data_IF_665175037214
#
_entry.id   IF_665175037214
#
_cell.length_a   1.000
_cell.length_b   1.000
_cell.length_c   1.000
_cell.angle_alpha   90.00
_cell.angle_beta   90.00
_cell.angle_gamma   90.00
#
_symmetry.space_group_name_H-M   'P 1'
#
loop_
_entity.id
_entity.type
_entity.pdbx_description
1 polymer ?
#
# COMPACT_ATOMS: atom_id res chain seq x y z
N UNK A 1 -25.02 5.49 38.23
CA UNK A 1 -24.24 6.31 38.37
C UNK A 1 -22.66 6.11 37.17
N UNK A 2 -22.62 4.91 36.91
CA UNK A 2 -21.48 4.81 35.57
C UNK A 2 -22.05 5.38 34.35
N UNK A 3 -23.73 5.34 33.55
CA UNK A 3 -23.78 5.42 32.53
C UNK A 3 -23.62 7.34 32.15
N UNK A 4 -23.24 8.10 33.23
CA UNK A 4 -23.61 9.35 32.99
C UNK A 4 -21.88 10.19 32.67
N UNK A 5 -21.08 9.23 32.89
CA UNK A 5 -19.30 9.84 32.61
C UNK A 5 -19.18 9.49 31.04
N UNK A 6 -19.62 8.30 30.51
CA UNK A 6 -19.71 8.14 29.22
C UNK A 6 -20.14 8.75 28.13
N UNK A 7 -21.19 9.45 28.74
CA UNK A 7 -22.02 10.15 27.81
C UNK A 7 -21.55 11.89 27.62
N UNK A 8 -20.48 12.08 28.66
CA UNK A 8 -20.22 13.45 29.18
C UNK A 8 -18.56 13.29 28.65
N UNK A 9 -17.79 12.62 28.45
CA UNK A 9 -16.63 12.30 27.47
C UNK A 9 -16.76 12.12 26.08
N UNK A 10 -18.04 11.45 25.37
CA UNK A 10 -18.29 11.56 23.88
C UNK A 10 -18.93 12.45 23.75
N UNK A 11 -19.27 13.40 24.73
CA UNK A 11 -20.05 14.50 23.82
C UNK A 11 -18.95 15.64 23.89
N UNK A 12 -17.60 15.47 25.22
CA UNK A 12 -16.47 16.62 25.21
C UNK A 12 -15.82 16.19 23.38
N UNK A 13 -15.47 14.82 23.33
CA UNK A 13 -15.22 14.31 22.20
C UNK A 13 -15.37 14.59 20.89
N UNK A 14 -16.71 14.69 20.85
CA UNK A 14 -17.52 15.70 19.82
C UNK A 14 -17.57 17.38 19.50
N UNK A 15 -17.42 17.86 20.87
CA UNK A 15 -16.91 19.00 20.69
C UNK A 15 -15.64 20.04 20.50
N UNK A 16 -14.53 18.87 20.67
CA UNK A 16 -13.57 18.66 20.25
C UNK A 16 -12.71 18.72 19.27
N UNK A 17 -14.12 17.62 18.47
CA UNK A 17 -13.71 17.55 16.70
C UNK A 17 -14.50 18.85 15.96
N UNK A 18 -15.53 19.46 17.07
CA UNK A 18 -16.07 20.86 16.45
C UNK A 18 -15.35 22.00 15.71
N UNK A 19 -15.02 22.38 17.42
CA UNK A 19 -13.48 23.46 17.49
C UNK A 19 -12.24 23.59 16.85
N UNK A 20 -11.92 22.22 16.41
CA UNK A 20 -10.94 22.48 15.29
C UNK A 20 -11.55 22.34 14.29
N UNK A 21 -10.97 23.43 13.50
CA UNK A 21 -11.31 24.09 11.92
C UNK A 21 -10.49 22.94 11.15
N UNK A 22 -12.05 22.15 9.74
CA UNK A 22 -11.16 20.19 9.80
C UNK A 22 -10.19 20.61 8.79
N UNK A 23 -9.56 21.45 8.39
CA UNK A 23 -8.83 21.75 7.66
C UNK A 23 -7.60 21.89 7.89
N UNK A 24 -6.90 22.46 8.60
CA UNK A 24 -5.72 21.75 9.54
C UNK A 24 -5.35 20.34 9.89
N UNK A 25 -6.21 19.59 10.93
CA UNK A 25 -6.11 18.67 10.58
C UNK A 25 -5.91 17.21 9.95
N UNK A 26 -6.54 17.49 9.02
CA UNK A 26 -6.42 16.87 7.57
C UNK A 26 -5.54 17.01 6.42
N UNK A 27 -4.81 18.50 6.96
CA UNK A 27 -3.45 18.47 5.89
C UNK A 27 -2.80 17.92 6.20
N UNK A 28 -2.64 17.94 8.02
CA UNK A 28 -1.21 17.53 8.60
C UNK A 28 -1.05 16.20 8.51
N UNK A 29 -2.15 15.40 8.56
CA UNK A 29 -2.30 13.91 8.27
C UNK A 29 -2.02 13.73 7.24
N UNK A 30 -2.55 14.03 5.67
CA UNK A 30 -1.91 14.04 4.72
C UNK A 30 -0.26 14.04 4.32
N UNK A 31 0.46 15.07 4.86
CA UNK A 31 1.87 15.61 4.74
C UNK A 31 2.56 14.74 5.83
N UNK A 32 1.79 14.58 6.86
CA UNK A 32 2.40 13.15 7.71
C UNK A 32 2.64 11.62 6.99
N UNK A 33 1.80 11.66 6.25
CA UNK A 33 1.72 10.32 5.32
C UNK A 33 2.45 10.12 3.70
N UNK A 34 2.60 11.69 3.84
CA UNK A 34 3.76 11.65 2.64
C UNK A 34 5.02 11.46 2.93
N UNK A 35 5.57 12.17 4.47
CA UNK A 35 6.62 12.24 4.77
C UNK A 35 7.25 10.91 5.05
N UNK A 36 6.58 10.33 5.84
CA UNK A 36 6.70 8.85 6.38
C UNK A 36 6.17 7.75 5.45
N UNK A 37 5.40 8.02 4.48
CA UNK A 37 5.24 6.74 3.73
C UNK A 37 5.68 6.65 2.67
N UNK A 38 6.62 7.61 2.17
CA UNK A 38 7.29 7.78 0.71
C UNK A 38 8.64 7.12 1.32
N UNK A 39 9.62 7.10 2.22
CA UNK A 39 10.55 6.85 2.43
C UNK A 39 10.24 5.38 3.56
N UNK A 40 9.33 4.74 4.31
CA UNK A 40 9.11 4.15 4.51
C UNK A 40 9.19 2.82 3.41
N UNK A 41 7.95 3.27 2.77
CA UNK A 41 7.52 2.09 1.31
C UNK A 41 8.85 2.20 0.43
N UNK A 42 9.72 3.15 0.11
CA UNK A 42 10.85 3.01 -0.79
C UNK A 42 12.05 2.35 0.18
N UNK A 43 12.09 2.18 1.32
CA UNK A 43 13.27 1.59 1.92
C UNK A 43 12.87 0.16 1.75
N UNK A 44 11.43 -0.49 2.31
CA UNK A 44 11.44 -1.76 1.59
C UNK A 44 11.20 -2.27 0.50
N UNK A 45 10.56 -1.37 -0.57
CA UNK A 45 10.90 -1.85 -2.32
C UNK A 45 12.62 -1.88 -2.50
N UNK A 46 13.09 -0.89 -2.09
CA UNK A 46 14.60 -1.45 -1.93
C UNK A 46 15.06 -2.82 -1.41
N UNK A 47 14.50 -3.31 0.12
CA UNK A 47 14.87 -4.34 0.52
C UNK A 47 14.53 -5.73 -0.87
N UNK A 48 13.05 -4.96 -1.18
CA UNK A 48 13.11 -6.50 -1.83
C UNK A 48 13.48 -6.50 -3.22
N UNK A 49 14.17 -5.43 -4.31
CA UNK A 49 15.14 -5.07 -5.09
C UNK A 49 16.34 -6.06 -5.31
N UNK A 50 16.87 -5.99 -4.15
CA UNK A 50 17.89 -6.73 -3.66
C UNK A 50 18.43 -7.81 -3.89
N UNK A 51 19.48 -8.67 -4.77
CA UNK A 51 19.05 -9.62 -5.68
C UNK A 51 19.62 -10.92 -4.47
N UNK A 52 19.52 -11.02 -3.50
CA UNK A 52 19.94 -11.73 -2.70
C UNK A 52 18.55 -12.44 -1.56
N UNK A 53 17.61 -10.94 -1.77
CA UNK A 53 16.38 -11.19 -1.13
C UNK A 53 15.38 -11.70 -2.44
N UNK A 54 15.02 -11.06 -3.55
CA UNK A 54 14.00 -11.38 -4.30
C UNK A 54 13.93 -12.97 -4.79
N UNK A 55 14.89 -13.39 -4.86
CA UNK A 55 15.34 -14.77 -5.50
C UNK A 55 14.65 -16.03 -4.28
N UNK A 56 14.99 -15.39 -3.31
CA UNK A 56 13.91 -16.52 -1.66
C UNK A 56 12.52 -15.98 -1.63
N UNK A 57 12.26 -14.18 -1.77
CA UNK A 57 10.54 -14.28 -1.76
C UNK A 57 9.68 -14.36 -2.86
N UNK A 58 10.14 -14.35 -4.26
CA UNK A 58 9.87 -14.88 -5.40
C UNK A 58 9.04 -16.56 -5.22
N UNK A 59 9.77 -17.30 -4.65
CA UNK A 59 9.76 -18.70 -3.98
C UNK A 59 8.41 -18.55 -3.33
N UNK A 60 8.13 -17.68 -2.30
CA UNK A 60 7.15 -17.86 -1.34
C UNK A 60 5.92 -16.81 -1.13
N UNK A 61 4.71 -17.37 -1.18
CA UNK A 61 3.73 -16.31 -1.37
C UNK A 61 3.82 -14.91 -0.48
N UNK A 62 4.33 -15.24 0.30
CA UNK A 62 4.99 -13.79 1.43
C UNK A 62 5.66 -12.79 0.70
N UNK A 63 6.54 -13.13 -0.41
CA UNK A 63 6.88 -12.14 -1.20
C UNK A 63 5.89 -10.88 -1.85
N UNK A 64 4.75 -11.99 -2.78
CA UNK A 64 3.96 -11.14 -3.24
C UNK A 64 3.15 -10.29 -2.32
N UNK A 65 3.05 -10.90 -1.14
CA UNK A 65 2.29 -9.96 -0.35
C UNK A 65 2.80 -9.02 0.39
N UNK A 66 4.01 -8.83 0.67
CA UNK A 66 4.67 -7.68 1.05
C UNK A 66 4.75 -6.41 -0.11
N UNK A 67 5.19 -6.91 -1.33
CA UNK A 67 5.23 -5.79 -2.82
C UNK A 67 4.07 -5.69 -2.79
N UNK A 68 2.61 -6.10 -3.05
CA UNK A 68 1.54 -5.88 -2.70
C UNK A 68 1.02 -4.54 -1.59
N UNK A 69 1.63 -5.14 -0.12
CA UNK A 69 1.21 -3.57 0.90
C UNK A 69 2.11 -3.00 0.33
N UNK A 70 3.46 -2.69 -0.30
CA UNK A 70 4.46 -1.67 -0.26
C UNK A 70 4.06 -0.79 -1.53
N UNK A 71 3.42 -1.63 -2.30
CA UNK A 71 2.83 -1.01 -3.53
C UNK A 71 1.26 0.14 -3.51
N UNK A 72 0.31 -0.67 -2.48
CA UNK A 72 -1.09 0.04 -2.28
C UNK A 72 -0.23 0.94 -1.46
N UNK A 73 0.57 1.44 -0.39
CA UNK A 73 1.02 2.31 0.67
C UNK A 73 1.93 3.65 -0.25
N UNK A 74 2.62 2.85 -1.36
CA UNK A 74 2.96 3.88 -2.59
C UNK A 74 1.69 4.81 -3.23
N UNK A 75 0.65 3.84 -3.69
CA UNK A 75 0.22 4.56 -3.95
C UNK A 75 -1.07 5.64 -3.40
N UNK A 76 -1.32 4.49 -1.89
CA UNK A 76 -1.75 5.78 -1.15
C UNK A 76 -1.07 7.23 -0.56
N UNK A 77 0.29 7.32 -0.34
CA UNK A 77 1.32 8.28 -0.32
C UNK A 77 1.19 9.17 -1.36
N UNK A 78 1.14 8.79 -2.44
CA UNK A 78 1.25 9.05 -4.35
C UNK A 78 -0.22 10.35 -3.99
N UNK A 79 -1.48 9.64 -3.74
CA UNK A 79 -2.83 10.24 -3.72
C UNK A 79 -2.80 10.86 -2.64
N UNK A 80 -2.10 10.97 -1.29
CA UNK A 80 -2.30 11.98 -0.48
C UNK A 80 -1.38 13.43 -0.80
N UNK A 81 -0.34 13.10 -1.42
CA UNK A 81 0.52 13.67 -2.21
C UNK A 81 -0.29 15.33 -2.97
N UNK A 82 -0.73 14.28 -4.00
CA UNK A 82 -1.99 15.25 -4.59
C UNK A 82 -3.12 15.72 -4.15
N UNK A 83 -3.69 15.85 -2.66
CA UNK A 83 -4.67 16.21 -2.32
C UNK A 83 -4.33 17.63 -1.29
N UNK A 84 -3.06 17.52 -1.44
CA UNK A 84 -2.03 19.28 -0.96
C UNK A 84 -2.33 20.29 -1.77
N UNK A 85 -1.86 20.22 -3.43
CA UNK A 85 -2.32 21.15 -4.32
C UNK A 85 -3.11 20.84 -4.85
N UNK A 86 -4.36 20.04 -4.80
CA UNK A 86 -5.42 20.41 -5.08
C UNK A 86 -6.62 20.92 -4.36
N UNK A 87 -6.03 21.15 -3.07
CA UNK A 87 -6.63 22.03 -2.23
C UNK A 87 -6.23 23.57 -2.72
N UNK A 88 -5.92 24.18 -3.01
CA UNK A 88 -4.88 24.89 -3.37
C UNK A 88 -5.34 25.42 -4.72
N UNK A 89 -5.26 24.82 -5.71
CA UNK A 89 -5.33 24.54 -7.22
C UNK A 89 -6.42 23.42 -7.38
N UNK A 90 -7.86 23.88 -7.61
CA UNK A 90 -8.32 23.45 -8.31
C UNK A 90 -8.77 23.32 -9.67
N UNK A 91 -7.77 22.00 -10.07
CA UNK A 91 -7.81 21.27 -11.63
C UNK A 91 -8.91 20.11 -11.28
N UNK A 92 -9.31 20.04 -12.82
CA UNK A 92 -10.27 19.02 -13.00
C UNK A 92 -9.16 17.87 -13.04
N UNK A 93 -8.07 18.13 -13.75
CA UNK A 93 -6.93 17.00 -14.11
C UNK A 93 -5.80 16.50 -12.59
N UNK A 94 -5.90 17.55 -11.91
CA UNK A 94 -5.28 16.69 -10.61
C UNK A 94 -6.77 16.21 -9.65
N UNK A 95 -7.93 16.41 -9.80
CA UNK A 95 -9.15 15.76 -9.11
C UNK A 95 -9.36 14.50 -9.36
N UNK A 96 -9.37 14.15 -11.05
CA UNK A 96 -9.26 13.20 -11.62
C UNK A 96 -7.67 12.36 -11.70
N UNK A 97 -6.81 12.48 -11.57
CA UNK A 97 -5.22 11.78 -11.24
C UNK A 97 -5.75 11.39 -9.69
N UNK A 98 -5.97 11.85 -8.84
CA UNK A 98 -6.23 11.42 -7.32
C UNK A 98 -7.28 10.18 -7.30
N UNK A 99 -8.23 10.69 -7.86
CA UNK A 99 -9.40 9.22 -8.33
C UNK A 99 -8.91 8.27 -8.77
N UNK A 100 -7.84 8.40 -9.59
CA UNK A 100 -7.90 6.93 -10.33
C UNK A 100 -6.25 6.44 -9.24
N UNK A 101 -5.80 7.19 -8.28
CA UNK A 101 -4.83 6.58 -7.62
C UNK A 101 -5.78 5.92 -6.37
N UNK A 102 -6.45 6.29 -5.86
CA UNK A 102 -7.10 5.81 -5.16
C UNK A 102 -8.11 4.99 -5.20
N UNK A 103 -8.68 4.97 -6.55
CA UNK A 103 -9.38 3.86 -7.02
C UNK A 103 -8.54 2.44 -7.37
N UNK A 104 -6.75 2.48 -8.09
CA UNK A 104 -6.20 1.90 -7.93
C UNK A 104 -5.78 1.13 -7.10
N UNK A 105 -5.64 2.13 -5.44
CA UNK A 105 -5.36 1.27 -4.14
C UNK A 105 -6.47 0.29 -4.03
N UNK A 106 -7.48 0.76 -4.51
CA UNK A 106 -8.73 0.06 -3.64
C UNK A 106 -9.19 -1.30 -4.65
N UNK A 107 -8.54 -1.42 -5.83
CA UNK A 107 -8.54 -2.43 -6.60
C UNK A 107 -7.44 -2.97 -6.20
N UNK A 108 -6.47 -2.65 -5.54
CA UNK A 108 -5.26 -3.96 -5.88
C UNK A 108 -5.61 -4.95 -4.73
N UNK A 109 -6.77 -4.68 -3.61
CA UNK A 109 -6.88 -5.41 -2.61
C UNK A 109 -7.93 -6.59 -3.16
N UNK A 110 -8.56 -6.65 -3.75
CA UNK A 110 -9.74 -7.83 -4.41
C UNK A 110 -8.38 -9.01 -5.36
N UNK A 111 -7.32 -8.01 -6.41
CA UNK A 111 -6.85 -8.58 -7.15
C UNK A 111 -5.84 -9.97 -6.51
N UNK A 112 -5.52 -8.82 -5.44
CA UNK A 112 -4.25 -9.78 -4.19
C UNK A 112 -4.90 -11.07 -3.74
N UNK A 113 -5.94 -10.99 -3.53
CA UNK A 113 -7.05 -12.41 -3.00
C UNK A 113 -7.36 -13.06 -4.10
N UNK A 114 -7.32 -12.64 -5.37
CA UNK A 114 -7.71 -13.76 -6.23
C UNK A 114 -6.35 -14.64 -6.72
N UNK A 115 -5.25 -13.76 -6.59
CA UNK A 115 -3.74 -14.35 -7.20
C UNK A 115 -3.45 -14.88 -6.13
N UNK A 116 -3.63 -14.68 -4.71
CA UNK A 116 -3.30 -16.24 -3.82
C UNK A 116 -4.31 -17.05 -3.18
N UNK A 117 -5.50 -17.58 -3.98
CA UNK A 117 -6.23 -18.43 -4.29
C UNK A 117 -6.14 -19.27 -5.62
N UNK A 118 -5.55 -18.34 -6.31
CA UNK A 118 -4.90 -19.30 -7.41
C UNK A 118 -3.99 -20.16 -7.12
N UNK A 119 -2.91 -19.43 -6.71
CA UNK A 119 -1.38 -20.24 -5.93
C UNK A 119 -1.73 -20.81 -5.11
N UNK A 120 -2.43 -21.16 -4.01
CA UNK A 120 -2.70 -22.03 -3.74
C UNK A 120 -3.41 -23.17 -4.02
N UNK A 121 -4.28 -23.20 -4.95
CA UNK A 121 -5.26 -23.56 -5.76
C UNK A 121 -4.07 -24.43 -6.77
N UNK A 122 -2.90 -23.81 -7.13
CA UNK A 122 -2.45 -24.72 -8.17
C UNK A 122 -1.19 -25.26 -6.87
N UNK A 123 -0.92 -25.25 -5.75
CA UNK A 123 -0.11 -25.79 -4.73
C UNK A 123 -0.90 -27.08 -4.34
N UNK A 124 -2.27 -26.96 -4.50
CA UNK A 124 -2.96 -28.24 -4.23
C UNK A 124 -3.21 -29.27 -5.76
N UNK A 125 -3.15 -28.74 -6.59
CA UNK A 125 -3.51 -29.56 -7.84
C UNK A 125 -2.13 -30.08 -8.33
N UNK A 126 -1.23 -29.33 -8.52
CA UNK A 126 0.04 -29.64 -9.15
C UNK A 126 1.26 -29.63 -8.71
N UNK A 127 1.88 -30.38 -7.41
CA UNK A 127 2.89 -30.48 -6.63
C UNK A 127 4.13 -30.53 -8.08
N UNK A 128 4.22 -31.28 -9.42
CA UNK A 128 4.61 -31.69 -10.45
C UNK A 128 4.96 -30.25 -11.58
N UNK A 129 4.38 -29.16 -11.43
CA UNK A 129 4.48 -28.28 -12.11
C UNK A 129 5.97 -26.88 -11.48
N UNK A 130 5.77 -26.77 -10.46
CA UNK A 130 6.83 -26.46 -8.93
C UNK A 130 8.73 -26.99 -9.94
N UNK A 131 8.66 -28.04 -10.35
CA UNK A 131 9.63 -28.45 -10.55
C UNK A 131 10.09 -28.14 -12.18
N UNK A 132 8.92 -27.34 -13.06
CA UNK A 132 9.16 -27.23 -14.36
C UNK A 132 9.31 -25.98 -14.78
N UNK A 133 8.76 -25.13 -14.15
CA UNK A 133 9.21 -23.84 -13.81
C UNK A 133 10.71 -23.18 -13.28
N UNK A 134 10.94 -23.88 -12.96
CA UNK A 134 12.50 -23.78 -12.14
C UNK A 134 13.97 -23.59 -13.39
N UNK A 135 13.85 -24.33 -14.19
CA UNK A 135 15.15 -24.28 -14.69
C UNK A 135 15.60 -23.68 -15.89
N UNK A 136 14.57 -21.84 -15.86
CA UNK A 136 14.67 -20.93 -16.87
C UNK A 136 15.67 -19.73 -16.41
N UNK A 137 15.90 -19.00 -15.14
CA UNK A 137 16.57 -18.25 -14.39
C UNK A 137 18.06 -18.47 -14.26
N UNK A 138 18.36 -19.62 -14.23
CA UNK A 138 20.21 -20.02 -13.59
C UNK A 138 21.19 -19.73 -14.99
N UNK A 139 19.88 -19.01 -16.13
CA UNK A 139 21.64 -18.85 -17.64
C UNK A 139 21.10 -17.47 -17.76
N UNK A 140 21.53 -16.84 -16.87
CA UNK A 140 21.81 -15.48 -17.34
C UNK A 140 23.32 -15.27 -17.00
N UNK A 141 24.35 -15.82 -17.82
CA UNK A 141 25.77 -15.80 -17.37
C UNK A 141 26.26 -14.65 -17.21
N UNK A 142 27.13 -14.20 -15.19
CA UNK A 142 27.86 -13.22 -15.60
C UNK A 142 28.90 -12.93 -16.97
N UNK A 143 28.60 -11.95 -17.33
CA UNK A 143 29.48 -11.22 -18.15
C UNK A 143 29.00 -9.85 -18.49
N UNK A 144 29.23 -8.70 -17.04
CA UNK A 144 29.64 -7.42 -17.24
C UNK A 144 31.16 -7.42 -16.68
N UNK A 145 32.30 -6.82 -17.71
CA UNK A 145 33.61 -6.95 -17.18
C UNK A 145 33.45 -4.98 -16.63
#
# INVERSE_FOLDING_TARGET
>A
MWAGQENRTAELQCLQCADSDPFIPVQCSHAANFLLGVPANSWVLWLMVQPAAAERRVLSGVGVFELHLTLSGLLFSLSSALALPASQLPSPALLQTMLFFSGLSTCTQPLFQCCLCVERYLAVLRPLTFLRYRPLRYKVPMLAG
#
